data_IF_828709756945
#
_entry.id   IF_828709756945
#
_cell.length_a   1.000
_cell.length_b   1.000
_cell.length_c   1.000
_cell.angle_alpha   90.00
_cell.angle_beta   90.00
_cell.angle_gamma   90.00
#
_symmetry.space_group_name_H-M   'P 1'
#
loop_
_entity.id
_entity.type
_entity.pdbx_description
1 polymer ?
#
# COMPACT_ATOMS: atom_id res chain seq x y z
N UNK A 1 5.52 48.83 32.51
CA UNK A 1 5.98 48.37 34.01
C UNK A 1 5.16 46.99 34.63
N UNK A 2 6.10 46.40 35.28
CA UNK A 2 5.76 45.38 36.14
C UNK A 2 5.67 43.64 35.34
N UNK A 3 5.91 42.85 36.10
CA UNK A 3 7.05 42.04 36.58
C UNK A 3 7.59 40.74 36.22
N UNK A 4 8.96 41.11 36.74
CA UNK A 4 9.65 38.95 36.23
C UNK A 4 8.66 38.21 37.73
N UNK A 5 8.60 36.79 37.75
CA UNK A 5 8.61 35.64 38.30
C UNK A 5 9.01 34.78 37.63
N UNK A 6 10.39 34.27 38.43
CA UNK A 6 10.90 33.46 37.79
C UNK A 6 10.10 31.94 38.63
N UNK A 7 10.49 30.70 37.89
CA UNK A 7 10.56 29.89 38.59
C UNK A 7 11.61 28.17 38.05
N UNK A 8 12.57 28.15 38.31
CA UNK A 8 13.64 26.93 37.84
C UNK A 8 12.47 25.42 38.24
N UNK A 9 13.06 24.62 37.64
CA UNK A 9 13.26 23.45 37.88
C UNK A 9 13.64 22.24 37.26
N UNK A 10 15.29 22.40 37.62
CA UNK A 10 15.76 21.08 37.34
C UNK A 10 15.53 19.61 38.55
N UNK A 11 15.44 18.78 37.15
CA UNK A 11 14.98 17.54 37.53
C UNK A 11 16.07 16.53 36.92
N UNK A 12 17.50 16.28 37.56
CA UNK A 12 17.79 14.96 38.53
C UNK A 12 17.98 14.11 37.20
N UNK A 13 19.03 13.72 36.19
CA UNK A 13 20.04 12.48 36.06
C UNK A 13 19.43 11.11 36.89
N UNK A 14 18.97 9.82 36.22
CA UNK A 14 19.03 8.99 36.85
C UNK A 14 19.51 8.10 35.90
N UNK A 15 20.68 7.76 35.89
CA UNK A 15 21.76 7.03 34.95
C UNK A 15 21.44 5.37 35.94
N UNK A 16 20.80 4.58 35.06
CA UNK A 16 21.20 3.06 35.66
C UNK A 16 21.95 1.92 34.37
N UNK A 17 23.02 2.16 35.28
CA UNK A 17 24.20 1.36 34.11
C UNK A 17 23.64 -0.42 35.05
N UNK A 18 23.23 -1.30 34.34
CA UNK A 18 23.15 -2.52 34.59
C UNK A 18 24.15 -3.40 33.41
N UNK A 19 24.85 -3.46 33.66
CA UNK A 19 26.06 -4.02 32.87
C UNK A 19 25.62 -5.87 33.30
N UNK A 20 25.27 -6.54 32.59
CA UNK A 20 25.57 -7.99 32.39
C UNK A 20 26.29 -8.75 31.17
N UNK A 21 27.35 -8.84 31.86
CA UNK A 21 28.50 -9.51 30.92
C UNK A 21 27.77 -11.01 30.84
N UNK A 22 28.06 -11.74 29.63
CA UNK A 22 29.18 -13.00 29.62
C UNK A 22 28.62 -13.47 28.46
N UNK A 23 29.16 -13.45 26.98
CA UNK A 23 30.26 -14.26 26.58
C UNK A 23 29.96 -15.57 26.28
N UNK A 24 28.85 -15.93 25.54
CA UNK A 24 28.75 -17.31 24.72
C UNK A 24 29.12 -17.33 23.37
N UNK A 25 30.36 -17.82 23.22
CA UNK A 25 30.50 -18.01 21.59
C UNK A 25 30.29 -19.09 21.06
N UNK A 26 28.97 -18.84 20.38
CA UNK A 26 28.64 -20.66 19.63
C UNK A 26 28.63 -20.03 18.36
N UNK A 27 29.37 -20.26 17.32
CA UNK A 27 29.35 -20.56 16.23
C UNK A 27 28.50 -20.33 15.09
N UNK A 28 28.64 -19.83 14.44
CA UNK A 28 27.96 -19.51 12.58
C UNK A 28 27.98 -20.48 12.00
N UNK A 29 26.14 -20.53 11.88
CA UNK A 29 26.20 -21.57 10.90
C UNK A 29 24.54 -20.61 9.83
N UNK A 30 24.79 -19.36 10.02
CA UNK A 30 23.68 -18.52 9.33
C UNK A 30 24.04 -17.74 8.43
N UNK A 31 25.40 -17.98 8.28
CA UNK A 31 25.85 -17.23 7.17
C UNK A 31 25.75 -18.42 5.50
N UNK A 32 24.95 -18.92 5.47
CA UNK A 32 25.09 -20.23 3.99
C UNK A 32 23.22 -19.82 3.74
N UNK A 33 22.41 -18.97 4.11
CA UNK A 33 21.53 -18.21 3.93
C UNK A 33 21.28 -17.33 2.54
N UNK A 34 23.05 -17.17 1.97
CA UNK A 34 23.74 -16.08 0.72
C UNK A 34 23.09 -17.06 -0.35
N UNK A 35 22.40 -18.10 -0.21
CA UNK A 35 21.82 -18.77 -1.67
C UNK A 35 20.18 -17.35 -1.79
N UNK A 36 20.60 -15.97 -2.66
CA UNK A 36 19.58 -15.74 -2.79
C UNK A 36 18.74 -16.48 -3.95
N UNK A 37 17.29 -16.25 -3.02
CA UNK A 37 16.30 -17.32 -3.64
C UNK A 37 16.75 -16.54 -5.21
N UNK A 38 17.02 -17.66 -6.41
CA UNK A 38 16.77 -16.84 -7.31
C UNK A 38 15.76 -16.25 -7.83
N UNK A 39 15.76 -15.02 -8.56
CA UNK A 39 14.46 -14.55 -8.82
C UNK A 39 13.71 -15.35 -10.08
N UNK A 40 13.55 -16.34 -10.24
CA UNK A 40 13.14 -17.12 -10.90
C UNK A 40 11.53 -17.59 -10.87
N UNK A 41 10.87 -16.29 -11.32
CA UNK A 41 9.19 -16.21 -11.80
C UNK A 41 9.02 -17.57 -12.55
N UNK A 42 8.06 -18.60 -11.79
CA UNK A 42 7.16 -19.42 -12.52
C UNK A 42 6.09 -18.96 -13.44
N UNK A 43 5.84 -19.82 -14.67
CA UNK A 43 4.65 -19.49 -15.02
C UNK A 43 3.09 -18.88 -14.56
N UNK A 44 3.20 -19.61 -13.16
CA UNK A 44 1.88 -19.82 -12.64
C UNK A 44 1.95 -18.26 -11.48
N UNK A 45 3.10 -17.82 -11.10
CA UNK A 45 3.61 -16.43 -10.80
C UNK A 45 3.25 -15.46 -11.24
N UNK A 46 3.70 -15.85 -12.67
CA UNK A 46 3.42 -14.50 -13.59
C UNK A 46 2.22 -14.30 -14.25
N UNK A 47 1.15 -15.41 -13.77
CA UNK A 47 -0.22 -15.40 -14.02
C UNK A 47 -1.07 -14.70 -13.21
N UNK A 48 -0.56 -15.05 -11.85
CA UNK A 48 -0.67 -14.30 -10.91
C UNK A 48 -0.70 -13.04 -10.44
N UNK A 49 0.35 -12.43 -10.77
CA UNK A 49 1.00 -11.25 -11.01
C UNK A 49 0.11 -10.31 -12.20
N UNK A 50 0.23 -10.62 -13.16
CA UNK A 50 -0.98 -10.05 -14.37
C UNK A 50 -2.35 -9.72 -13.55
N UNK A 51 -2.83 -10.22 -12.40
CA UNK A 51 -3.93 -9.65 -11.56
C UNK A 51 -3.56 -8.24 -10.97
N UNK A 52 -2.10 -8.26 -10.54
CA UNK A 52 -2.13 -6.61 -9.88
C UNK A 52 -2.21 -6.05 -11.00
N UNK A 53 -1.47 -5.48 -11.97
CA UNK A 53 -1.29 -5.01 -13.16
C UNK A 53 -2.82 -4.56 -13.56
N UNK A 54 -3.65 -5.91 -14.05
CA UNK A 54 -5.05 -5.69 -14.21
C UNK A 54 -5.80 -4.85 -13.31
N UNK A 55 -5.47 -4.64 -12.16
CA UNK A 55 -5.98 -3.66 -10.98
C UNK A 55 -5.52 -2.83 -11.11
N UNK A 56 -4.17 -2.07 -11.45
CA UNK A 56 -3.72 -0.64 -11.39
C UNK A 56 -4.40 -0.25 -12.47
N UNK A 57 -4.48 -1.08 -13.77
CA UNK A 57 -4.89 -0.25 -15.01
C UNK A 57 -6.41 -0.22 -15.31
N UNK A 58 -7.18 -0.76 -13.91
CA UNK A 58 -8.94 -0.64 -14.09
C UNK A 58 -9.12 0.36 -12.88
N UNK A 59 -8.12 0.75 -12.23
CA UNK A 59 -8.19 2.08 -11.58
C UNK A 59 -8.02 3.23 -11.81
N UNK A 60 -6.57 2.92 -12.82
CA UNK A 60 -6.51 4.18 -13.53
C UNK A 60 -7.66 4.63 -14.58
N UNK A 61 -8.04 3.48 -15.29
CA UNK A 61 -9.25 3.83 -16.49
C UNK A 61 -10.54 4.47 -15.76
N UNK A 62 -10.61 3.55 -14.71
CA UNK A 62 -11.80 4.93 -13.87
C UNK A 62 -11.61 6.32 -13.17
N UNK A 63 -10.43 6.37 -13.12
CA UNK A 63 -9.97 7.72 -12.34
C UNK A 63 -10.13 8.35 -13.61
N UNK A 64 -9.45 7.99 -15.11
CA UNK A 64 -9.87 8.77 -16.07
C UNK A 64 -11.15 9.28 -16.88
N UNK A 65 -12.00 8.13 -16.30
CA UNK A 65 -13.37 8.51 -16.41
C UNK A 65 -13.97 9.53 -16.03
N UNK A 66 -13.56 9.63 -14.41
CA UNK A 66 -14.18 10.60 -13.59
C UNK A 66 -13.35 11.84 -13.75
N UNK A 67 -12.19 11.88 -14.40
CA UNK A 67 -11.55 13.23 -14.92
C UNK A 67 -12.02 13.87 -16.06
N UNK A 68 -12.79 12.75 -16.48
CA UNK A 68 -13.12 13.72 -18.25
C UNK A 68 -14.00 14.38 -18.02
N UNK A 69 -15.15 14.31 -17.22
CA UNK A 69 -16.09 14.82 -16.62
C UNK A 69 -16.35 16.33 -16.64
N UNK A 70 -17.23 17.06 -17.55
CA UNK A 70 -17.73 18.36 -17.28
C UNK A 70 -19.04 18.00 -16.93
N UNK A 71 -19.03 18.50 -15.79
CA UNK A 71 -21.04 18.50 -15.08
C UNK A 71 -22.03 18.68 -16.32
N UNK A 72 -22.65 17.14 -16.38
CA UNK A 72 -23.75 17.57 -17.40
C UNK A 72 -24.24 16.41 -17.67
N UNK A 73 -25.60 15.71 -18.40
CA UNK A 73 -26.31 14.55 -18.61
C UNK A 73 -25.54 13.71 -18.48
N UNK A 74 -24.34 13.27 -19.23
CA UNK A 74 -23.18 11.75 -19.15
C UNK A 74 -22.73 11.78 -17.89
N UNK A 75 -23.19 12.28 -16.79
CA UNK A 75 -22.80 12.08 -15.22
C UNK A 75 -22.58 10.46 -14.74
N UNK A 76 -24.41 10.55 -15.11
CA UNK A 76 -24.86 9.03 -14.58
C UNK A 76 -24.10 7.93 -15.66
N UNK A 77 -23.47 8.07 -16.80
CA UNK A 77 -23.10 7.29 -17.59
C UNK A 77 -21.91 6.77 -16.78
N UNK A 78 -21.25 8.09 -17.01
CA UNK A 78 -19.74 7.82 -16.39
C UNK A 78 -19.51 7.27 -15.04
N UNK A 79 -20.41 7.71 -14.12
CA UNK A 79 -20.26 7.52 -13.20
C UNK A 79 -20.44 5.60 -12.90
N UNK A 80 -21.46 5.15 -13.82
CA UNK A 80 -21.65 3.75 -13.79
C UNK A 80 -20.42 2.82 -14.44
N UNK A 81 -19.98 3.51 -15.44
CA UNK A 81 -18.59 2.92 -15.80
C UNK A 81 -17.51 3.57 -15.08
N UNK A 82 -17.38 4.18 -14.60
CA UNK A 82 -15.93 3.80 -13.70
C UNK A 82 -16.30 2.98 -12.50
N UNK A 83 -17.41 3.21 -12.04
CA UNK A 83 -17.66 2.07 -11.06
C UNK A 83 -17.47 0.59 -11.29
N UNK A 84 -17.74 -0.26 -12.69
CA UNK A 84 -17.15 -0.95 -13.13
C UNK A 84 -16.04 -1.17 -13.27
N UNK A 85 -15.27 -0.37 -13.59
CA UNK A 85 -14.08 -0.66 -13.74
C UNK A 85 -13.47 -0.16 -12.64
N UNK A 86 -13.76 0.49 -11.18
CA UNK A 86 -13.55 -0.12 -9.68
C UNK A 86 -14.03 -1.14 -9.18
N UNK A 87 -14.68 -1.81 -9.43
CA UNK A 87 -15.26 -3.51 -9.58
C UNK A 87 -14.37 -4.17 -9.81
N UNK A 88 -13.99 -3.83 -11.36
CA UNK A 88 -12.95 -5.25 -11.98
C UNK A 88 -11.64 -4.79 -11.00
N UNK A 89 -11.14 -3.33 -10.54
CA UNK A 89 -9.95 -3.78 -10.35
C UNK A 89 -10.10 -4.23 -8.74
N UNK A 90 -10.96 -4.57 -7.82
CA UNK A 90 -11.00 -4.76 -7.00
C UNK A 90 -11.01 -6.58 -6.90
N UNK A 91 -11.91 -7.18 -7.83
CA UNK A 91 -12.22 -8.32 -8.33
C UNK A 91 -10.54 -9.08 -8.28
N UNK A 92 -9.88 -8.16 -9.51
CA UNK A 92 -8.63 -8.43 -9.61
C UNK A 92 -7.40 -8.10 -8.86
N UNK A 93 -7.37 -7.54 -7.58
CA UNK A 93 -6.55 -6.96 -6.19
C UNK A 93 -7.07 -8.15 -5.61
N UNK A 94 -8.34 -8.69 -5.56
CA UNK A 94 -8.28 -9.99 -4.54
C UNK A 94 -7.75 -11.22 -5.04
N UNK A 95 -7.56 -11.76 -6.41
CA UNK A 95 -7.04 -12.41 -7.11
C UNK A 95 -5.53 -12.51 -6.93
N UNK A 96 -4.91 -11.71 -6.35
CA UNK A 96 -3.29 -11.39 -6.33
C UNK A 96 -3.34 -12.23 -5.04
N UNK A 97 -1.88 -13.07 -4.92
CA UNK A 97 -2.06 -13.66 -3.51
C UNK A 97 -0.50 -12.91 -3.45
N UNK A 98 -0.72 -13.38 -1.69
CA UNK A 98 0.36 -12.15 -0.95
C UNK A 98 2.04 -12.87 -0.90
N UNK A 99 2.26 -13.96 -1.51
CA UNK A 99 3.65 -14.90 -1.65
C UNK A 99 3.70 -13.95 -3.09
N UNK A 100 3.36 -13.75 -4.31
CA UNK A 100 3.73 -13.37 -5.25
C UNK A 100 4.52 -11.81 -5.05
N UNK A 101 2.84 -10.76 -4.42
CA UNK A 101 3.61 -9.68 -4.02
C UNK A 101 4.88 -9.58 -3.06
N UNK A 102 4.75 -10.13 -2.20
CA UNK A 102 6.19 -10.20 -1.25
C UNK A 102 7.44 -10.73 -2.25
N UNK A 103 7.40 -11.40 -3.22
CA UNK A 103 8.38 -11.64 -4.05
C UNK A 103 8.73 -10.32 -5.17
N UNK A 104 7.76 -9.73 -5.43
CA UNK A 104 8.04 -8.39 -5.84
C UNK A 104 8.37 -7.11 -5.29
N UNK A 105 8.18 -7.26 -3.88
CA UNK A 105 8.59 -6.22 -3.01
C UNK A 105 8.09 -6.88 -1.45
N UNK A 106 8.96 -7.02 -0.53
CA UNK A 106 8.68 -7.77 0.70
C UNK A 106 7.58 -6.66 1.69
N UNK A 107 7.56 -5.33 1.22
CA UNK A 107 6.24 -4.27 1.90
C UNK A 107 5.11 -4.35 0.75
N UNK A 108 5.17 -4.57 0.11
CA UNK A 108 4.17 -4.82 -1.20
C UNK A 108 2.85 -5.42 -0.43
N UNK A 109 2.84 -6.38 0.15
CA UNK A 109 1.54 -6.83 0.73
C UNK A 109 0.88 -5.80 1.96
N UNK A 110 1.61 -5.13 2.34
CA UNK A 110 1.04 -4.05 3.15
C UNK A 110 0.45 -3.22 2.58
N UNK A 111 1.15 -2.84 1.82
CA UNK A 111 0.56 -1.74 0.71
C UNK A 111 -0.77 -1.95 0.26
N UNK A 112 -0.60 -3.12 -0.71
CA UNK A 112 -1.52 -3.68 -1.68
C UNK A 112 -3.04 -4.05 -0.99
N UNK A 113 -2.97 -4.86 0.28
CA UNK A 113 -4.16 -5.06 0.88
C UNK A 113 -4.37 -3.56 1.79
N UNK A 114 -4.00 -3.40 2.49
CA UNK A 114 -4.65 -2.06 3.19
C UNK A 114 -4.49 -0.81 2.99
N UNK A 115 -4.15 -0.66 1.81
CA UNK A 115 -4.29 1.03 1.14
C UNK A 115 -4.68 0.82 -0.54
N UNK A 116 -4.33 0.08 -1.28
CA UNK A 116 -4.85 -0.03 -2.53
C UNK A 116 -6.48 -1.02 -2.81
N UNK A 117 -6.22 -2.22 -2.23
CA UNK A 117 -7.52 -3.01 -2.38
C UNK A 117 -8.37 -2.44 -1.12
N UNK A 118 -8.25 -2.28 0.19
CA UNK A 118 -9.40 -1.46 0.86
C UNK A 118 -9.75 -0.21 0.06
N UNK A 119 -8.44 0.97 -0.37
CA UNK A 119 -9.32 1.86 -1.13
C UNK A 119 -10.45 1.61 -1.82
N UNK A 120 -10.11 0.63 -2.87
CA UNK A 120 -11.18 0.23 -4.17
C UNK A 120 -12.65 -0.71 -3.48
N UNK A 121 -12.51 -1.45 -2.40
CA UNK A 121 -13.66 -1.80 -1.45
C UNK A 121 -14.23 -0.18 -1.10
N UNK A 122 -14.03 0.52 -0.55
CA UNK A 122 -14.57 1.96 -0.24
C UNK A 122 -15.55 2.69 -1.53
N UNK A 123 -14.26 2.61 -2.44
CA UNK A 123 -15.21 3.58 -3.51
C UNK A 123 -16.51 2.47 -3.99
N UNK A 124 -16.09 1.54 -4.12
CA UNK A 124 -17.65 0.40 -4.52
C UNK A 124 -18.72 0.81 -3.40
N UNK A 125 -18.19 0.48 -1.64
CA UNK A 125 -19.19 1.18 -1.12
C UNK A 125 -19.90 2.12 -1.41
N UNK A 126 -19.30 3.12 -1.92
CA UNK A 126 -19.48 4.47 -1.80
C UNK A 126 -20.64 4.95 -2.60
N UNK A 127 -20.03 4.37 -3.83
CA UNK A 127 -21.40 4.46 -5.31
C UNK A 127 -22.78 3.73 -4.71
N UNK A 128 -22.11 2.54 -4.73
CA UNK A 128 -23.35 1.21 -4.01
C UNK A 128 -24.30 2.19 -3.14
N UNK A 129 -24.07 3.11 -2.15
CA UNK A 129 -24.70 3.09 -0.77
C UNK A 129 -24.92 4.36 -1.47
N UNK A 130 -24.25 5.63 -1.81
CA UNK A 130 -24.41 6.88 -2.67
C UNK A 130 -23.91 7.53 -0.99
N UNK A 131 -23.21 7.15 -0.25
CA UNK A 131 -22.78 7.77 0.84
C UNK A 131 -21.38 8.24 0.86
N UNK A 132 -21.05 9.07 0.75
CA UNK A 132 -20.00 9.92 0.31
C UNK A 132 -18.59 10.02 1.71
N UNK A 133 -18.87 9.74 2.81
CA UNK A 133 -18.14 9.82 4.06
C UNK A 133 -17.10 8.39 3.77
N UNK A 134 -17.03 7.14 2.85
CA UNK A 134 -16.56 6.69 2.29
C UNK A 134 -15.52 6.74 1.62
N UNK A 135 -15.69 7.90 0.38
CA UNK A 135 -15.04 8.12 -0.52
C UNK A 135 -14.01 9.06 -0.42
N UNK A 136 -13.95 9.88 1.55
CA UNK A 136 -12.97 10.85 1.57
C UNK A 136 -11.81 9.72 1.98
N UNK A 137 -12.09 8.66 2.56
CA UNK A 137 -11.23 7.44 3.17
C UNK A 137 -10.67 6.72 1.82
N UNK A 138 -11.53 6.21 1.10
CA UNK A 138 -11.30 5.67 -0.37
C UNK A 138 -9.40 6.45 -0.82
N UNK A 139 -10.01 7.57 -1.23
CA UNK A 139 -8.97 8.51 -1.57
C UNK A 139 -7.73 8.78 -0.46
N UNK A 140 -7.66 9.02 0.45
CA UNK A 140 -6.38 9.17 1.44
C UNK A 140 -5.84 7.89 1.30
N UNK A 141 -6.15 6.27 1.31
CA UNK A 141 -5.45 5.66 1.38
C UNK A 141 -5.06 4.96 -0.37
N UNK A 142 -5.86 5.55 -1.17
CA UNK A 142 -5.48 5.37 -2.79
C UNK A 142 -4.65 6.96 -2.93
N UNK A 143 -3.98 7.70 -2.13
CA UNK A 143 -2.75 8.76 -1.92
C UNK A 143 -1.68 8.22 -1.41
N UNK A 144 -1.92 7.41 -0.53
CA UNK A 144 -0.69 6.63 0.79
C UNK A 144 0.09 5.74 -0.39
N UNK A 145 -1.11 5.03 -0.74
CA UNK A 145 -0.54 3.76 -1.75
C UNK A 145 -0.16 4.43 -3.07
N UNK A 146 -0.31 5.59 -3.60
CA UNK A 146 0.30 6.35 -4.58
C UNK A 146 1.43 6.45 -4.32
N UNK A 147 1.87 7.22 -3.25
CA UNK A 147 2.82 8.05 -2.76
C UNK A 147 3.79 7.04 -2.18
N UNK A 148 3.82 5.72 -1.79
CA UNK A 148 4.22 5.07 -1.17
C UNK A 148 5.69 4.13 -2.79
N UNK A 149 3.98 3.91 -3.77
CA UNK A 149 4.52 3.41 -5.35
C UNK A 149 5.55 4.37 -6.25
N UNK A 150 4.99 5.41 -5.92
CA UNK A 150 6.29 6.19 -6.97
C UNK A 150 7.40 6.21 -6.00
N UNK A 151 7.31 6.30 -4.51
CA UNK A 151 9.24 5.97 -3.94
C UNK A 151 9.69 4.50 -3.98
N UNK A 152 8.62 3.40 -4.07
CA UNK A 152 9.48 2.27 -4.27
C UNK A 152 9.19 1.60 -5.65
N UNK A 153 8.44 2.00 -6.57
CA UNK A 153 8.32 1.71 -8.12
C UNK A 153 9.26 0.61 -8.27
N UNK A 154 10.75 1.26 -8.68
CA UNK A 154 11.98 0.88 -8.70
C UNK A 154 12.34 0.04 -8.73
N UNK A 155 12.17 -0.50 -7.02
CA UNK A 155 12.34 -1.15 -6.39
C UNK A 155 11.42 -2.79 -6.62
N UNK A 156 9.67 -2.62 -7.51
CA UNK A 156 9.33 -3.55 -7.64
C UNK A 156 10.15 -4.57 -8.77
N UNK A 157 10.03 -5.66 -8.09
CA UNK A 157 10.12 -6.87 -9.63
C UNK A 157 9.55 -7.77 -9.86
N UNK A 158 8.26 -6.81 -11.04
CA UNK A 158 7.38 -7.72 -11.46
C UNK A 158 8.02 -8.36 -12.68
N UNK A 159 7.55 -9.52 -13.30
CA UNK A 159 7.99 -9.84 -15.15
C UNK A 159 7.26 -8.70 -15.45
N UNK A 160 7.96 -7.50 -16.48
CA UNK A 160 6.28 -7.76 -17.63
C UNK A 160 6.54 -8.16 -18.79
N UNK A 161 5.30 -8.67 -19.13
CA UNK A 161 5.06 -9.04 -20.41
C UNK A 161 5.47 -8.70 -21.28
#
# INVERSE_FOLDING_TARGET
MARLVSRSRAMRVASRRTQCRALGLSLLPVLLWACSPSHDWTAEEIGNAEHMWEALGADQRAAEIENLGEAGPDDAREAEAALEHRERALREARSVRDEVLAKAHPDLPLHFREEFQHSMELFVKAARLRESDFEGEAIRLRKRFGAWYRRHGEEIRVPRL
#
